data_IF_326728906449
#
_entry.id   IF_326728906449
#
_cell.length_a   1.000
_cell.length_b   1.000
_cell.length_c   1.000
_cell.angle_alpha   90.00
_cell.angle_beta   90.00
_cell.angle_gamma   90.00
#
_symmetry.space_group_name_H-M   'P 1'
#
loop_
_entity.id
_entity.type
_entity.pdbx_description
1 polymer ?
#
# COMPACT_ATOMS: atom_id res chain seq x y z
N UNK A 1 -33.87 0.62 -1.72
CA UNK A 1 -32.65 1.52 -1.10
C UNK A 1 -32.29 -0.06 -0.23
N UNK A 2 -31.06 -0.27 -0.85
CA UNK A 2 -30.25 -1.72 -0.14
C UNK A 2 -29.62 -1.04 0.91
N UNK A 3 -30.35 -1.16 2.26
CA UNK A 3 -30.15 -1.41 3.68
C UNK A 3 -29.88 -1.77 4.30
N UNK A 4 -28.31 -2.72 4.57
CA UNK A 4 -27.96 -3.46 5.17
C UNK A 4 -27.33 -3.39 6.33
N UNK A 5 -27.86 -4.12 7.85
CA UNK A 5 -27.61 -3.42 9.00
C UNK A 5 -26.19 -3.84 9.38
N UNK A 6 -26.12 -2.55 9.99
CA UNK A 6 -24.85 -1.64 10.27
C UNK A 6 -23.65 -2.87 10.92
N UNK A 7 -24.50 -3.85 11.52
CA UNK A 7 -23.55 -5.06 11.78
C UNK A 7 -22.78 -6.01 10.91
N UNK A 8 -23.54 -6.21 9.57
CA UNK A 8 -23.11 -6.65 8.59
C UNK A 8 -21.71 -5.92 7.59
N UNK A 9 -21.73 -4.70 7.78
CA UNK A 9 -21.08 -3.73 7.15
C UNK A 9 -19.22 -4.05 8.26
N UNK A 10 -19.25 -4.33 9.59
CA UNK A 10 -18.41 -4.22 10.45
C UNK A 10 -17.82 -5.68 10.20
N UNK A 11 -18.43 -6.46 10.39
CA UNK A 11 -17.84 -8.10 10.08
C UNK A 11 -17.08 -7.79 8.61
N UNK A 12 -17.82 -7.39 7.47
CA UNK A 12 -17.31 -7.19 5.87
C UNK A 12 -16.17 -6.60 5.92
N UNK A 13 -16.00 -5.65 6.64
CA UNK A 13 -14.84 -4.65 6.91
C UNK A 13 -13.56 -5.60 7.47
N UNK A 14 -13.80 -6.03 8.53
CA UNK A 14 -13.17 -6.85 9.36
C UNK A 14 -12.50 -7.87 8.28
N UNK A 15 -13.36 -8.79 7.94
CA UNK A 15 -12.65 -9.80 6.85
C UNK A 15 -12.15 -9.02 5.52
N UNK A 16 -12.35 -8.02 5.13
CA UNK A 16 -11.47 -7.32 3.99
C UNK A 16 -9.98 -6.93 4.63
N UNK A 17 -9.90 -6.58 6.04
CA UNK A 17 -9.26 -6.10 6.51
C UNK A 17 -7.56 -6.69 6.92
N UNK A 18 -8.45 -8.57 7.32
CA UNK A 18 -7.68 -9.27 7.51
C UNK A 18 -7.04 -10.41 6.19
N UNK A 19 -8.41 -10.33 5.59
CA UNK A 19 -7.98 -11.50 4.71
C UNK A 19 -7.42 -11.29 3.51
N UNK A 20 -8.59 -10.41 2.86
CA UNK A 20 -8.30 -9.51 1.96
C UNK A 20 -7.30 -8.54 1.53
N UNK A 21 -6.92 -7.79 2.24
CA UNK A 21 -6.25 -6.89 1.99
C UNK A 21 -4.73 -6.99 1.55
N UNK A 22 -3.88 -8.03 2.63
CA UNK A 22 -2.79 -8.26 3.00
C UNK A 22 -2.57 -9.79 1.47
N UNK A 23 -3.53 -10.29 1.21
CA UNK A 23 -3.33 -10.86 0.26
C UNK A 23 -3.43 -10.08 -1.04
N UNK A 24 -4.25 -8.72 -1.44
CA UNK A 24 -3.90 -7.97 -2.37
C UNK A 24 -2.70 -7.36 -2.36
N UNK A 25 -2.20 -7.00 -1.40
CA UNK A 25 -0.93 -6.53 -1.44
C UNK A 25 0.36 -7.05 -1.37
N UNK A 26 -0.25 -8.69 -0.98
CA UNK A 26 1.54 -9.52 -1.26
C UNK A 26 2.09 -9.20 -2.53
N UNK A 27 3.28 -9.31 -2.53
CA UNK A 27 4.53 -8.79 -3.33
C UNK A 27 4.28 -7.00 -3.52
N UNK A 28 3.61 -6.37 -3.66
CA UNK A 28 3.71 -4.77 -4.11
C UNK A 28 4.46 -4.07 -2.40
N UNK A 29 5.14 -4.72 -1.66
CA UNK A 29 6.03 -4.28 -0.94
C UNK A 29 7.03 -4.63 -0.97
N UNK A 30 7.73 -5.36 -1.53
CA UNK A 30 9.59 -6.01 -2.20
C UNK A 30 9.20 -5.07 -3.35
N UNK A 31 8.89 -4.85 -4.44
CA UNK A 31 8.94 -3.73 -5.69
C UNK A 31 8.68 -2.53 -5.59
N UNK A 32 9.54 -1.59 -7.20
CA UNK A 32 9.28 -0.62 -7.76
C UNK A 32 7.32 -0.51 -7.67
N UNK A 33 6.51 0.16 -6.86
CA UNK A 33 5.60 0.43 -7.44
C UNK A 33 5.04 1.57 -8.21
N UNK A 34 4.44 1.74 -9.24
CA UNK A 34 4.25 2.74 -10.50
C UNK A 34 3.02 2.88 -9.82
N UNK A 35 2.25 4.15 -10.01
CA UNK A 35 1.21 4.86 -10.04
C UNK A 35 -0.17 4.09 -10.46
N UNK A 36 0.56 3.53 -11.78
CA UNK A 36 -0.77 2.47 -12.22
C UNK A 36 -1.00 1.45 -12.04
N UNK A 37 -0.02 0.86 -10.84
CA UNK A 37 -0.38 0.07 -9.91
C UNK A 37 -0.95 0.03 -8.75
N UNK A 38 -0.88 0.92 -7.98
CA UNK A 38 -1.68 1.89 -7.05
C UNK A 38 -2.99 2.30 -7.55
N UNK A 39 -3.00 2.85 -8.67
CA UNK A 39 -4.25 2.68 -9.50
C UNK A 39 -5.15 1.70 -9.80
N UNK A 40 -4.68 0.66 -9.79
CA UNK A 40 -5.33 -0.82 -10.08
C UNK A 40 -5.77 -0.90 -9.13
N UNK A 41 -4.38 -1.21 -8.22
CA UNK A 41 -5.35 -1.98 -6.77
C UNK A 41 -6.47 -0.67 -5.68
N UNK A 42 -5.75 0.43 -5.90
CA UNK A 42 -7.52 1.45 -5.59
C UNK A 42 -8.68 1.15 -6.44
N UNK A 43 -8.93 0.66 -8.07
CA UNK A 43 -9.88 0.30 -8.59
C UNK A 43 -10.43 -0.77 -7.97
N UNK A 44 -9.62 -2.11 -7.93
CA UNK A 44 -10.08 -3.07 -7.26
C UNK A 44 -10.19 -3.26 -5.94
N UNK A 45 -10.07 -2.72 -5.15
CA UNK A 45 -10.37 -2.54 -3.39
C UNK A 45 -12.18 -1.49 -3.75
N UNK A 46 -11.89 -0.72 -4.18
CA UNK A 46 -13.62 -0.34 -4.53
C UNK A 46 -14.18 -1.27 -5.33
N UNK A 47 -14.11 -1.98 -5.98
CA UNK A 47 -14.84 -2.51 -6.76
C UNK A 47 -15.83 -3.79 -5.74
N UNK A 48 -14.34 -4.37 -4.82
CA UNK A 48 -14.66 -5.54 -3.71
C UNK A 48 -15.76 -4.73 -2.93
N UNK A 49 -15.30 -3.32 -1.86
CA UNK A 49 -16.27 -3.20 -1.25
C UNK A 49 -17.50 -2.33 -1.71
N UNK A 50 -17.74 -2.06 -2.73
CA UNK A 50 -19.09 -2.04 -3.69
C UNK A 50 -19.38 -3.45 -4.07
N UNK A 51 -18.77 -4.76 -4.07
CA UNK A 51 -19.42 -5.92 -4.87
C UNK A 51 -20.21 -6.24 -3.52
N UNK A 52 -19.56 -6.45 -1.71
CA UNK A 52 -20.28 -7.07 -0.71
C UNK A 52 -21.67 -6.74 -0.28
N UNK A 53 -21.99 -4.97 -0.17
CA UNK A 53 -22.93 -4.55 -0.03
C UNK A 53 -24.33 -4.83 -1.28
N UNK A 54 -23.64 -5.09 -2.34
CA UNK A 54 -24.37 -4.88 -3.88
C UNK A 54 -24.43 -3.35 -4.19
N UNK A 55 -23.96 -2.51 -4.34
CA UNK A 55 -23.60 -0.88 -4.70
C UNK A 55 -23.71 -1.29 -6.23
N UNK A 56 -24.34 -1.02 -6.50
CA UNK A 56 -24.40 -0.70 -8.14
C UNK A 56 -24.06 0.83 -8.40
N UNK A 57 -23.90 0.89 -10.01
CA UNK A 57 -23.33 2.51 -10.37
C UNK A 57 -24.76 3.11 -10.58
N UNK A 58 -25.79 2.46 -10.12
CA UNK A 58 -27.56 3.01 -10.44
C UNK A 58 -27.58 3.85 -8.98
N UNK A 59 -27.22 3.49 -8.32
CA UNK A 59 -27.31 4.32 -6.95
C UNK A 59 -26.58 5.04 -6.58
N UNK A 60 -25.43 5.48 -7.70
CA UNK A 60 -24.86 6.91 -7.42
C UNK A 60 -24.28 7.47 -6.51
N UNK A 61 -23.68 6.27 -5.69
CA UNK A 61 -22.93 6.56 -4.47
C UNK A 61 -21.70 6.83 -4.44
N UNK A 62 -20.87 7.99 -3.94
CA UNK A 62 -19.52 8.30 -4.04
C UNK A 62 -18.40 7.16 -3.22
N UNK A 63 -17.45 7.31 -3.98
CA UNK A 63 -16.46 6.17 -3.36
C UNK A 63 -15.66 6.68 -1.61
N UNK A 64 -16.14 8.05 -1.38
CA UNK A 64 -15.23 8.64 0.11
C UNK A 64 -16.83 8.11 0.78
N UNK A 65 -17.81 8.19 0.57
CA UNK A 65 -18.94 7.60 1.52
C UNK A 65 -19.15 5.61 1.42
N UNK A 66 -18.58 5.02 0.93
CA UNK A 66 -18.50 3.86 0.95
C UNK A 66 -17.28 3.16 1.70
N UNK A 67 -15.99 3.89 1.34
CA UNK A 67 -14.89 4.10 2.15
C UNK A 67 -15.39 3.93 3.63
N UNK A 68 -15.93 5.04 3.76
CA UNK A 68 -16.12 5.46 5.44
C UNK A 68 -17.64 4.77 5.74
N UNK A 69 -18.17 4.29 5.20
CA UNK A 69 -18.93 3.34 5.67
C UNK A 69 -18.15 1.71 6.08
N UNK A 70 -17.01 1.54 6.02
CA UNK A 70 -16.63 0.00 6.27
C UNK A 70 -15.37 0.58 7.25
N UNK A 71 -15.07 1.76 7.67
CA UNK A 71 -13.76 2.74 8.04
C UNK A 71 -12.82 1.87 8.00
N UNK A 72 -12.40 1.87 6.73
CA UNK A 72 -11.17 1.27 6.11
C UNK A 72 -10.31 1.80 5.40
N UNK A 73 -8.74 1.91 5.50
CA UNK A 73 -7.50 3.10 5.24
C UNK A 73 -7.29 2.64 3.60
N UNK A 74 -7.12 3.95 3.11
CA UNK A 74 -6.99 3.54 2.00
C UNK A 74 -5.85 2.60 1.67
N UNK A 75 -6.07 1.75 0.41
CA UNK A 75 -4.77 0.98 -0.12
C UNK A 75 -3.58 1.02 -0.52
N UNK A 76 -3.62 2.75 -0.55
CA UNK A 76 -2.12 3.17 -1.34
C UNK A 76 -1.50 3.27 0.67
N UNK A 77 -1.60 4.29 1.26
CA UNK A 77 -1.08 4.14 2.83
C UNK A 77 -1.12 2.58 3.43
N UNK A 78 -1.75 1.80 3.07
CA UNK A 78 -1.37 0.62 3.64
C UNK A 78 -0.21 -0.09 2.68
N UNK A 79 -0.29 0.00 1.66
CA UNK A 79 1.12 -0.28 0.74
C UNK A 79 1.93 0.35 1.37
N UNK A 80 2.30 1.76 0.99
CA UNK A 80 3.57 2.19 1.86
C UNK A 80 3.91 1.86 3.43
N UNK A 81 2.56 1.75 4.11
CA UNK A 81 3.00 0.81 5.38
C UNK A 81 3.65 -0.60 5.18
N UNK A 82 3.12 -1.02 4.71
CA UNK A 82 3.62 -2.55 4.21
C UNK A 82 5.20 -2.56 3.77
N UNK A 83 5.76 -1.71 2.66
CA UNK A 83 6.79 -0.92 1.93
C UNK A 83 7.88 -0.63 3.35
N UNK A 84 7.40 0.42 4.22
CA UNK A 84 8.11 0.84 5.39
C UNK A 84 8.39 -0.27 6.42
N UNK A 85 7.54 -1.09 6.52
CA UNK A 85 7.39 -2.04 7.69
C UNK A 85 8.50 -3.49 6.86
N UNK A 86 8.57 -3.66 5.99
CA UNK A 86 9.39 -4.33 4.93
C UNK A 86 10.71 -3.82 4.95
N UNK A 87 10.97 -2.69 4.82
CA UNK A 87 12.46 -2.24 4.71
C UNK A 87 12.36 -2.35 6.20
N UNK A 88 11.96 -1.76 7.28
CA UNK A 88 12.54 -2.16 8.98
C UNK A 88 12.65 -3.35 9.39
N UNK A 89 12.74 -4.22 8.69
CA UNK A 89 12.88 -5.57 8.45
C UNK A 89 14.54 -5.80 8.58
N UNK A 90 14.82 -4.99 8.00
CA UNK A 90 16.54 -5.41 7.58
C UNK A 90 17.17 -5.83 8.75
N UNK A 91 17.11 -6.18 9.77
CA UNK A 91 18.07 -6.33 10.47
C UNK A 91 18.27 -7.92 10.15
N UNK A 92 17.94 -8.71 9.31
CA UNK A 92 18.51 -9.92 8.51
C UNK A 92 19.57 -9.41 7.91
N UNK A 93 20.77 -10.46 8.28
CA UNK A 93 22.00 -10.07 7.52
C UNK A 93 22.15 -10.22 5.52
N UNK A 94 20.87 -11.12 5.58
CA UNK A 94 20.69 -11.70 3.94
C UNK A 94 19.96 -10.31 2.82
N UNK A 95 19.06 -9.12 3.56
CA UNK A 95 18.12 -8.40 3.51
C UNK A 95 18.85 -7.58 3.07
N UNK A 96 20.14 -7.03 4.42
CA UNK A 96 20.90 -5.74 4.61
C UNK A 96 22.06 -5.90 3.20
N UNK A 97 22.22 -7.08 2.63
CA UNK A 97 23.36 -7.47 1.67
C UNK A 97 22.83 -6.97 0.47
N UNK A 98 21.43 -8.06 0.00
CA UNK A 98 20.48 -7.46 -0.96
C UNK A 98 20.09 -5.88 -1.26
N UNK A 99 19.89 -5.24 -0.02
CA UNK A 99 20.05 -3.74 0.28
C UNK A 99 21.20 -2.81 -0.41
N UNK A 100 22.66 -3.35 0.59
CA UNK A 100 24.00 -2.93 -0.03
C UNK A 100 24.19 -2.66 -1.34
N UNK A 101 23.77 -3.92 -2.47
CA UNK A 101 23.97 -3.86 -3.43
C UNK A 101 23.98 -2.49 -4.08
N UNK A 102 25.59 -2.03 -4.96
CA UNK A 102 25.72 -1.05 -5.24
C UNK A 102 25.10 -0.17 -6.55
N UNK A 103 23.89 0.79 -6.35
CA UNK A 103 23.28 1.19 -7.63
C UNK A 103 24.27 1.70 -9.14
N UNK A 104 24.09 0.40 -9.99
CA UNK A 104 24.60 0.18 -10.99
C UNK A 104 24.20 1.61 -12.01
N UNK A 105 24.95 2.09 -13.10
CA UNK A 105 24.27 3.23 -13.84
C UNK A 105 23.46 2.82 -15.28
N UNK A 106 22.23 3.35 -14.76
CA UNK A 106 21.33 2.64 -15.64
C UNK A 106 21.29 2.72 -17.14
N UNK A 107 21.48 2.04 -17.90
CA UNK A 107 21.20 1.89 -19.01
C UNK A 107 20.13 2.12 -19.59
N UNK A 108 19.78 3.51 -20.28
CA UNK A 108 18.87 3.91 -20.98
C UNK A 108 17.92 2.71 -21.82
N UNK A 109 16.07 3.23 -21.25
CA UNK A 109 15.08 2.31 -21.45
C UNK A 109 14.65 1.55 -20.44
N UNK A 110 15.19 1.26 -18.88
CA UNK A 110 15.31 1.00 -17.96
C UNK A 110 14.22 2.04 -17.22
N UNK A 111 13.64 1.50 -16.77
CA UNK A 111 12.53 2.34 -16.02
C UNK A 111 13.42 3.24 -14.77
N UNK A 112 12.70 4.11 -14.68
CA UNK A 112 13.75 5.21 -13.81
C UNK A 112 13.69 4.91 -12.22
N UNK A 113 12.23 4.83 -11.77
CA UNK A 113 11.88 4.09 -10.85
C UNK A 113 12.39 2.64 -10.05
N UNK A 114 12.85 2.74 -9.00
CA UNK A 114 13.94 1.23 -7.74
C UNK A 114 12.95 1.68 -6.86
N UNK A 115 12.96 0.27 -6.07
CA UNK A 115 12.62 0.16 -4.91
C UNK A 115 12.77 1.62 -3.97
N UNK A 116 14.04 1.21 -4.05
CA UNK A 116 14.58 2.56 -3.22
C UNK A 116 14.04 3.89 -3.28
N UNK A 117 14.40 4.19 -4.54
CA UNK A 117 13.42 5.60 -4.64
C UNK A 117 12.14 5.74 -4.61
N UNK A 118 11.37 4.53 -4.55
CA UNK A 118 10.03 4.55 -3.70
C UNK A 118 10.50 4.44 -1.98
N UNK A 119 10.76 3.72 -1.68
CA UNK A 119 11.25 3.85 0.17
C UNK A 119 11.70 5.17 0.36
N UNK A 120 12.61 5.66 -0.23
CA UNK A 120 12.88 7.22 0.25
C UNK A 120 12.41 8.54 -0.43
N UNK A 121 11.04 8.21 -0.88
CA UNK A 121 9.93 8.66 -1.23
C UNK A 121 8.69 8.51 -0.13
N UNK A 122 8.24 7.53 0.31
CA UNK A 122 7.77 6.92 1.34
C UNK A 122 8.03 8.04 2.49
N UNK A 123 9.19 7.64 2.98
CA UNK A 123 9.95 8.14 4.25
C UNK A 123 9.45 9.45 4.33
N UNK A 124 9.84 10.30 2.79
CA UNK A 124 9.88 11.66 2.88
C UNK A 124 8.39 12.33 3.04
N UNK A 125 7.44 11.32 2.47
CA UNK A 125 6.01 11.75 2.51
C UNK A 125 5.32 11.30 3.77
N UNK A 126 5.92 10.33 4.96
CA UNK A 126 5.57 10.25 6.07
C UNK A 126 6.09 11.03 6.94
N UNK A 127 7.00 11.89 6.83
CA UNK A 127 7.76 12.98 7.62
C UNK A 127 8.71 12.12 8.56
N UNK A 128 8.88 11.29 8.21
CA UNK A 128 9.91 10.32 8.80
C UNK A 128 11.24 10.29 8.77
N UNK A 129 11.51 11.94 8.61
CA UNK A 129 12.78 12.57 8.77
C UNK A 129 13.20 12.76 10.49
N UNK A 130 13.91 12.17 10.93
CA UNK A 130 14.80 12.33 12.18
C UNK A 130 15.82 10.99 12.64
N UNK A 131 16.01 10.24 12.17
CA UNK A 131 17.04 9.10 12.45
C UNK A 131 17.96 8.63 11.35
N UNK A 132 18.09 9.43 10.33
CA UNK A 132 19.19 8.99 9.43
C UNK A 132 20.26 10.09 9.53
N UNK A 133 20.38 10.61 10.40
CA UNK A 133 22.15 11.16 11.12
C UNK A 133 22.54 10.53 12.08
N UNK A 134 22.94 9.61 11.82
CA UNK A 134 24.61 8.89 12.86
C UNK A 134 24.54 7.48 12.03
N UNK A 135 25.33 7.44 10.86
CA UNK A 135 26.47 7.36 11.45
C UNK A 135 27.47 8.04 10.60
N UNK A 136 28.39 8.83 10.93
CA UNK A 136 29.62 9.18 10.50
C UNK A 136 30.79 8.69 11.57
N UNK A 137 32.19 7.73 11.13
CA UNK A 137 32.82 7.35 12.24
C UNK A 137 33.24 5.88 11.10
N UNK A 138 34.05 5.57 10.43
CA UNK A 138 35.82 5.92 10.54
C UNK A 138 36.42 5.62 9.48
#
# INVERSE_FOLDING_TARGET
KVNHPVRQLKTKAKVYETAVRPALLYGAECWATKRTHEQKLHVNEMKMLRWAPGVTRLDKVRNEYIRGSYKVAHITDKMTEGRLRWYGRGDDHAVRKALALPEHKRKRGRPASTWWTTVAKDIKNANLIDVTTQDGES
#
